data_IF_248709585331
#
_entry.id   IF_248709585331
#
_cell.length_a   1.000
_cell.length_b   1.000
_cell.length_c   1.000
_cell.angle_alpha   90.00
_cell.angle_beta   90.00
_cell.angle_gamma   90.00
#
_symmetry.space_group_name_H-M   'P 1'
#
loop_
_entity.id
_entity.type
_entity.pdbx_description
1 polymer ?
#
# COMPACT_ATOMS: atom_id res chain seq x y z
N UNK A 1 -1.06 50.00 2.89
CA UNK A 1 -0.56 48.23 3.96
C UNK A 1 -1.81 47.43 3.81
N UNK A 2 -1.29 46.35 2.39
CA UNK A 2 -2.11 45.13 2.28
C UNK A 2 -1.00 44.41 2.26
N UNK A 3 -1.08 43.00 3.72
CA UNK A 3 -0.28 42.12 3.83
C UNK A 3 -0.77 40.98 2.58
N UNK A 4 -0.16 40.90 1.49
CA UNK A 4 -0.20 39.78 0.73
C UNK A 4 0.22 38.69 1.49
N UNK A 5 -0.32 37.73 1.96
CA UNK A 5 -0.20 36.48 2.72
C UNK A 5 0.72 35.76 1.66
N UNK A 6 2.12 35.41 1.86
CA UNK A 6 3.15 34.75 1.07
C UNK A 6 2.26 33.14 1.24
N UNK A 7 1.77 32.79 -0.06
CA UNK A 7 2.13 31.60 -0.18
C UNK A 7 3.36 30.39 0.27
N UNK A 8 3.16 29.87 1.59
CA UNK A 8 4.38 28.90 1.88
C UNK A 8 3.81 28.04 1.53
N UNK A 9 4.15 27.42 0.66
CA UNK A 9 3.73 25.90 0.32
C UNK A 9 5.36 25.07 0.44
N UNK A 10 4.99 24.75 1.70
CA UNK A 10 5.78 23.85 2.87
C UNK A 10 5.18 22.53 1.92
N UNK A 11 6.03 22.34 0.91
CA UNK A 11 5.92 20.56 0.63
C UNK A 11 6.57 20.16 1.46
N UNK A 12 6.14 19.71 2.79
CA UNK A 12 6.63 18.52 3.29
C UNK A 12 6.16 17.13 2.33
N UNK A 13 7.05 16.64 1.82
CA UNK A 13 6.54 15.44 1.01
C UNK A 13 6.69 14.47 2.29
N UNK A 14 5.64 14.66 2.90
CA UNK A 14 5.28 12.87 3.60
C UNK A 14 5.00 12.14 2.78
N UNK A 15 5.99 11.44 1.87
CA UNK A 15 5.25 10.64 0.86
C UNK A 15 4.39 9.83 1.87
N UNK A 16 2.82 9.36 1.46
CA UNK A 16 1.97 9.13 1.79
C UNK A 16 2.13 7.27 2.22
N UNK A 17 3.47 6.78 1.56
CA UNK A 17 3.63 5.19 1.09
C UNK A 17 4.98 5.02 1.40
N UNK A 18 5.84 6.04 1.84
CA UNK A 18 7.81 5.30 2.32
C UNK A 18 7.92 5.79 3.40
N UNK A 19 7.95 5.00 4.49
CA UNK A 19 8.89 4.66 5.62
C UNK A 19 9.54 3.06 5.48
N UNK A 20 9.44 2.09 4.45
CA UNK A 20 9.92 1.16 4.48
C UNK A 20 10.67 0.78 3.38
N UNK A 21 10.95 1.45 2.48
CA UNK A 21 11.69 1.45 0.77
C UNK A 21 12.72 1.94 1.46
N UNK A 22 14.16 1.14 1.19
CA UNK A 22 15.55 1.83 1.43
C UNK A 22 15.77 2.89 0.38
N UNK A 23 15.06 4.11 0.98
CA UNK A 23 15.29 5.31 0.12
C UNK A 23 16.38 6.65 0.61
N UNK A 24 16.91 6.92 -0.28
CA UNK A 24 18.00 8.08 -0.29
C UNK A 24 17.59 9.15 -0.58
N UNK A 25 17.98 10.43 0.42
CA UNK A 25 17.90 11.40 -0.14
C UNK A 25 19.21 12.22 -0.20
N UNK A 26 19.40 12.72 -1.53
CA UNK A 26 20.54 13.95 -1.82
C UNK A 26 20.06 15.35 -1.82
N UNK A 27 20.56 16.31 -0.56
CA UNK A 27 20.08 17.68 -0.69
C UNK A 27 21.06 18.68 -1.08
N UNK A 28 20.33 19.46 -2.07
CA UNK A 28 21.06 20.32 -2.78
C UNK A 28 20.84 21.94 -2.40
N UNK A 29 21.17 22.74 -1.88
CA UNK A 29 21.15 24.00 -1.59
C UNK A 29 21.37 24.37 -2.76
N UNK A 30 20.37 26.04 -2.89
CA UNK A 30 20.99 27.00 -4.20
C UNK A 30 22.97 27.33 -4.05
N UNK A 31 23.81 27.27 -2.75
CA UNK A 31 25.00 27.68 -2.75
C UNK A 31 25.54 26.32 -3.75
N UNK A 32 25.00 24.82 -3.40
CA UNK A 32 25.70 24.03 -3.52
C UNK A 32 25.46 23.51 -5.03
N UNK A 33 23.94 24.25 -6.14
CA UNK A 33 23.83 23.86 -7.40
C UNK A 33 24.71 25.32 -7.98
N UNK A 34 25.36 26.25 -7.59
CA UNK A 34 26.60 26.78 -8.60
C UNK A 34 27.55 26.10 -8.89
N UNK A 35 27.70 24.55 -8.76
CA UNK A 35 28.57 24.26 -8.93
C UNK A 35 27.73 23.01 -10.38
N UNK A 36 27.18 23.40 -10.40
CA UNK A 36 26.35 22.77 -11.90
C UNK A 36 26.54 23.81 -13.07
N UNK A 37 26.58 22.96 -14.36
CA UNK A 37 26.30 23.50 -15.62
C UNK A 37 25.11 24.64 -15.22
N UNK A 38 25.65 26.14 -15.04
CA UNK A 38 24.49 27.03 -15.39
C UNK A 38 24.22 27.85 -16.42
N UNK A 39 23.20 27.81 -16.85
CA UNK A 39 23.10 28.97 -18.64
C UNK A 39 21.64 29.70 -18.43
N UNK A 40 22.30 30.90 -18.12
CA UNK A 40 21.46 31.91 -18.26
C UNK A 40 20.44 31.93 -16.38
N UNK A 41 21.37 31.51 -15.82
CA UNK A 41 20.87 31.54 -14.37
C UNK A 41 22.22 31.29 -13.26
N UNK A 42 22.16 32.45 -12.34
CA UNK A 42 22.80 32.36 -11.35
C UNK A 42 22.25 32.01 -9.78
N UNK A 43 23.08 32.50 -8.53
CA UNK A 43 22.62 32.45 -7.42
C UNK A 43 22.68 34.08 -7.15
N UNK A 44 21.35 34.14 -6.56
CA UNK A 44 20.77 35.73 -6.20
C UNK A 44 20.11 35.31 -4.47
N UNK A 45 20.30 36.33 -3.87
CA UNK A 45 19.67 36.29 -2.23
C UNK A 45 19.55 34.69 -1.71
N UNK A 46 20.47 33.87 -2.10
CA UNK A 46 20.28 32.14 -1.41
C UNK A 46 19.14 31.79 -2.39
N UNK A 47 18.87 32.11 -3.75
CA UNK A 47 18.43 31.51 -4.65
C UNK A 47 18.56 31.32 -6.00
N UNK A 48 19.03 30.27 -6.75
CA UNK A 48 19.28 30.14 -8.29
C UNK A 48 17.71 30.91 -8.91
N UNK A 49 18.17 31.81 -9.95
CA UNK A 49 17.62 32.54 -10.78
C UNK A 49 17.97 33.06 -11.70
N UNK A 50 17.45 33.37 -12.79
CA UNK A 50 17.35 34.04 -14.51
C UNK A 50 18.15 34.92 -14.10
N UNK A 51 19.50 35.09 -15.12
CA UNK A 51 19.68 36.29 -15.32
C UNK A 51 18.65 37.66 -15.57
N UNK A 52 18.98 39.23 -15.14
CA UNK A 52 17.98 39.93 -15.44
C UNK A 52 17.82 39.49 -17.43
N UNK A 53 16.71 39.94 -17.48
CA UNK A 53 16.52 40.29 -18.91
C UNK A 53 16.24 39.11 -19.66
N UNK A 54 16.50 37.92 -18.93
CA UNK A 54 16.13 36.37 -19.36
C UNK A 54 15.12 35.38 -19.63
N UNK A 55 14.24 35.40 -20.72
CA UNK A 55 13.10 34.81 -20.38
C UNK A 55 13.05 32.99 -20.03
N UNK A 56 14.26 32.57 -20.09
CA UNK A 56 14.62 31.40 -19.68
C UNK A 56 16.21 30.75 -19.45
N UNK A 57 16.39 30.01 -18.81
CA UNK A 57 17.38 29.56 -18.45
C UNK A 57 17.39 28.04 -18.19
N UNK A 58 18.70 27.60 -17.87
CA UNK A 58 18.68 25.95 -17.78
C UNK A 58 20.04 25.75 -16.19
N UNK A 59 19.62 24.66 -15.40
CA UNK A 59 21.02 24.12 -14.87
C UNK A 59 20.93 22.77 -14.68
N UNK A 60 21.98 22.09 -15.09
CA UNK A 60 22.51 20.68 -15.23
C UNK A 60 23.07 19.95 -14.04
N UNK A 61 23.23 19.32 -13.40
CA UNK A 61 23.96 18.81 -12.51
C UNK A 61 24.81 18.14 -13.12
N UNK A 62 26.30 17.70 -12.81
CA UNK A 62 26.88 16.34 -12.91
C UNK A 62 26.40 15.27 -12.89
N UNK A 63 27.32 14.32 -12.92
CA UNK A 63 26.42 13.00 -12.57
C UNK A 63 27.08 12.86 -11.27
N UNK A 64 26.22 12.00 -10.26
CA UNK A 64 26.08 11.79 -9.35
C UNK A 64 25.52 10.69 -9.01
N UNK A 65 26.62 10.13 -8.62
CA UNK A 65 26.66 8.70 -7.71
C UNK A 65 25.65 8.38 -6.74
N UNK A 66 24.89 7.27 -6.82
CA UNK A 66 24.01 7.30 -6.08
C UNK A 66 24.45 6.16 -4.69
N UNK A 67 24.30 6.52 -3.68
CA UNK A 67 24.62 5.47 -2.72
C UNK A 67 24.21 4.26 -2.68
N UNK A 68 22.88 3.57 -3.14
CA UNK A 68 22.07 2.50 -3.55
C UNK A 68 22.18 2.50 -4.93
N UNK A 69 21.93 1.17 -5.83
CA UNK A 69 21.23 0.61 -6.99
C UNK A 69 19.63 1.52 -7.06
N UNK A 70 19.15 2.10 -7.55
CA UNK A 70 17.65 2.71 -7.26
C UNK A 70 17.23 2.19 -9.50
N UNK A 71 16.27 2.66 -9.34
CA UNK A 71 15.34 2.32 -10.51
C UNK A 71 14.13 3.18 -10.72
N UNK A 72 13.94 4.15 -9.42
CA UNK A 72 13.01 5.15 -9.56
C UNK A 72 13.19 5.95 -8.89
N UNK A 73 12.79 7.32 -8.97
CA UNK A 73 13.97 8.46 -8.51
C UNK A 73 12.70 9.88 -8.69
N UNK A 74 12.25 10.64 -7.43
CA UNK A 74 11.51 12.01 -7.42
C UNK A 74 12.27 13.12 -6.90
N UNK A 75 11.92 14.51 -7.70
CA UNK A 75 12.34 15.60 -7.03
C UNK A 75 11.20 16.03 -6.03
N UNK A 76 11.51 16.42 -5.08
CA UNK A 76 11.20 17.84 -4.36
C UNK A 76 11.55 18.73 -4.33
N UNK A 77 11.62 19.95 -4.35
CA UNK A 77 12.25 21.70 -4.24
C UNK A 77 11.22 22.17 -3.48
N UNK A 78 12.43 23.29 -2.66
CA UNK A 78 11.99 25.02 -2.05
C UNK A 78 11.81 25.79 -3.70
N UNK A 79 11.18 26.63 -3.97
CA UNK A 79 10.95 27.90 -4.27
C UNK A 79 10.36 28.44 -4.23
N UNK A 80 10.30 29.75 -4.62
CA UNK A 80 9.44 30.56 -4.68
C UNK A 80 9.07 30.71 -6.51
N UNK A 81 7.59 31.04 -6.54
CA UNK A 81 7.95 30.80 -8.35
C UNK A 81 6.42 32.17 -8.50
N UNK A 82 7.06 32.84 -8.89
CA UNK A 82 5.77 34.02 -9.31
C UNK A 82 4.85 33.65 -10.57
N UNK A 83 3.37 34.01 -10.25
CA UNK A 83 2.30 33.85 -11.34
C UNK A 83 3.08 34.04 -12.64
N UNK A 84 2.51 32.91 -13.55
CA UNK A 84 2.82 32.87 -14.75
C UNK A 84 4.41 32.18 -14.79
N UNK A 85 4.60 32.42 -14.07
CA UNK A 85 6.47 32.00 -14.43
C UNK A 85 6.52 30.55 -14.04
N UNK A 86 7.26 29.38 -14.27
CA UNK A 86 7.39 28.12 -14.26
C UNK A 86 9.03 27.35 -13.75
N UNK A 87 8.45 26.47 -13.18
CA UNK A 87 10.49 25.48 -13.04
C UNK A 87 9.79 23.65 -13.55
N UNK A 88 10.81 23.84 -14.37
CA UNK A 88 10.70 22.24 -14.72
C UNK A 88 11.81 21.37 -14.39
N UNK A 89 11.38 19.89 -14.18
CA UNK A 89 12.44 19.69 -13.83
C UNK A 89 12.87 17.92 -14.37
N UNK A 90 13.61 17.75 -14.77
CA UNK A 90 14.45 16.53 -15.40
C UNK A 90 15.61 15.82 -14.95
N UNK A 91 14.97 14.49 -15.02
CA UNK A 91 16.34 13.63 -14.57
C UNK A 91 17.00 12.64 -15.53
N UNK A 92 17.77 12.18 -15.53
CA UNK A 92 18.62 11.21 -16.20
C UNK A 92 19.60 10.07 -15.60
N UNK A 93 19.13 8.72 -15.62
CA UNK A 93 19.72 7.62 -14.53
C UNK A 93 20.50 7.17 -16.03
N UNK A 94 22.11 6.55 -14.86
CA UNK A 94 23.25 5.90 -15.26
C UNK A 94 22.95 4.47 -15.10
N UNK A 95 23.02 3.63 -15.63
CA UNK A 95 22.51 2.41 -15.96
C UNK A 95 24.04 1.43 -15.53
N UNK A 96 24.25 0.26 -14.97
CA UNK A 96 25.71 -0.17 -14.32
C UNK A 96 26.86 -0.63 -15.63
N UNK A 97 26.20 -0.34 -16.82
CA UNK A 97 27.32 -0.33 -18.28
C UNK A 97 27.54 0.83 -18.59
N UNK A 98 27.53 1.95 -17.60
CA UNK A 98 27.42 3.05 -18.00
C UNK A 98 27.00 3.93 -18.73
N UNK A 99 25.79 3.40 -19.37
CA UNK A 99 25.06 4.32 -20.25
C UNK A 99 24.29 5.07 -19.79
N UNK A 100 23.41 6.69 -20.43
CA UNK A 100 22.43 7.28 -19.38
C UNK A 100 21.13 7.06 -20.38
N UNK A 101 20.35 7.08 -19.55
CA UNK A 101 18.81 7.19 -20.10
C UNK A 101 18.61 8.10 -20.83
N UNK A 102 17.26 8.69 -21.48
CA UNK A 102 16.98 9.54 -21.83
C UNK A 102 16.55 10.82 -20.66
N UNK A 103 16.32 11.94 -21.31
CA UNK A 103 15.90 13.19 -20.08
C UNK A 103 14.41 12.48 -19.40
N UNK A 104 13.99 12.15 -18.37
CA UNK A 104 12.61 12.09 -18.15
C UNK A 104 11.83 13.67 -17.23
N UNK A 105 10.91 14.24 -17.69
CA UNK A 105 10.20 14.87 -16.72
C UNK A 105 9.79 14.69 -15.67
N UNK A 106 10.08 15.30 -14.38
CA UNK A 106 9.25 15.17 -13.25
C UNK A 106 8.21 16.00 -12.79
N UNK A 107 6.81 15.43 -13.24
CA UNK A 107 5.68 16.20 -12.46
C UNK A 107 5.82 16.45 -11.24
N UNK A 108 5.31 17.47 -10.64
CA UNK A 108 4.92 17.75 -9.18
C UNK A 108 4.28 17.04 -8.45
N UNK A 109 3.22 16.12 -9.16
CA UNK A 109 2.13 14.87 -8.88
C UNK A 109 3.17 14.20 -7.98
N UNK A 110 2.99 13.50 -6.85
CA UNK A 110 2.99 12.39 -6.06
C UNK A 110 3.84 11.32 -6.85
N UNK A 111 4.27 11.15 -7.91
CA UNK A 111 4.44 9.67 -8.34
C UNK A 111 6.08 9.88 -9.03
N UNK A 112 6.79 8.74 -8.86
CA UNK A 112 7.92 8.25 -8.98
C UNK A 112 8.51 8.10 -10.52
N UNK A 113 9.25 9.15 -11.01
CA UNK A 113 9.83 8.65 -12.31
C UNK A 113 10.56 7.33 -12.31
N UNK A 114 10.21 6.21 -13.32
CA UNK A 114 10.87 5.26 -13.33
C UNK A 114 11.76 4.65 -13.98
N UNK A 115 13.03 4.33 -14.13
CA UNK A 115 13.54 3.67 -15.18
C UNK A 115 13.30 2.57 -15.80
N UNK A 116 14.37 2.27 -16.73
CA UNK A 116 13.78 0.53 -17.69
C UNK A 116 15.42 -0.34 -16.84
N UNK A 117 16.35 0.61 -16.69
CA UNK A 117 17.15 -0.17 -15.78
C UNK A 117 17.47 -0.15 -14.42
N UNK A 118 18.50 -1.01 -14.01
CA UNK A 118 19.16 -0.41 -12.46
C UNK A 118 19.89 0.18 -12.55
N UNK A 119 19.70 2.03 -11.73
CA UNK A 119 20.94 2.52 -12.12
C UNK A 119 22.03 2.39 -11.15
N UNK A 120 23.09 3.18 -11.13
CA UNK A 120 23.64 3.41 -10.05
C UNK A 120 24.36 5.09 -10.05
N UNK A 121 24.09 5.64 -10.55
CA UNK A 121 24.37 7.27 -10.26
C UNK A 121 23.07 7.95 -11.02
N UNK A 122 23.09 9.48 -11.13
CA UNK A 122 22.14 10.34 -11.88
C UNK A 122 22.46 11.44 -12.44
N UNK A 123 21.66 11.92 -13.26
CA UNK A 123 22.02 13.82 -12.69
C UNK A 123 20.91 14.42 -13.32
N UNK A 124 20.57 15.31 -12.49
CA UNK A 124 18.69 16.41 -12.78
C UNK A 124 19.52 17.55 -14.02
N UNK A 125 18.10 18.50 -14.14
CA UNK A 125 18.53 19.62 -14.56
C UNK A 125 17.40 20.27 -14.41
N UNK A 126 17.55 21.67 -14.39
CA UNK A 126 15.98 22.44 -13.73
C UNK A 126 16.22 23.22 -14.67
N UNK A 127 15.02 23.75 -15.19
CA UNK A 127 14.92 24.56 -16.90
C UNK A 127 13.69 25.46 -15.84
N UNK A 128 13.79 26.63 -15.96
CA UNK A 128 13.49 28.37 -15.20
C UNK A 128 12.62 28.69 -16.63
N UNK A 129 11.67 29.23 -16.26
CA UNK A 129 11.02 30.42 -17.67
C UNK A 129 10.24 31.60 -16.36
N UNK A 130 10.72 32.79 -17.17
CA UNK A 130 10.61 33.71 -16.39
C UNK A 130 8.84 33.92 -16.52
N UNK A 131 7.96 34.83 -16.40
CA UNK A 131 6.33 35.13 -16.11
C UNK A 131 6.36 36.33 -16.99
N UNK A 132 5.23 36.68 -17.91
CA UNK A 132 5.25 37.98 -18.94
C UNK A 132 5.79 39.31 -18.09
N UNK A 133 5.67 39.47 -17.13
CA UNK A 133 6.69 40.60 -16.36
C UNK A 133 7.91 40.45 -15.86
N UNK A 134 8.52 39.56 -16.60
CA UNK A 134 10.13 39.43 -16.58
C UNK A 134 10.43 38.67 -14.93
N UNK A 135 9.49 38.28 -14.31
CA UNK A 135 10.27 38.14 -12.83
C UNK A 135 10.36 36.28 -12.50
N UNK A 136 11.52 36.24 -12.25
CA UNK A 136 12.08 34.83 -12.27
C UNK A 136 11.62 34.21 -11.12
N UNK A 137 11.46 32.66 -11.24
CA UNK A 137 11.43 31.80 -10.37
C UNK A 137 12.65 32.12 -8.98
N UNK A 138 12.47 31.43 -7.91
CA UNK A 138 13.77 31.40 -6.74
C UNK A 138 13.68 29.92 -6.58
N UNK A 139 14.81 29.70 -6.79
CA UNK A 139 14.68 28.02 -6.53
C UNK A 139 15.96 28.08 -5.54
N UNK A 140 15.69 27.66 -4.24
CA UNK A 140 16.49 27.49 -2.82
C UNK A 140 17.17 26.52 -2.69
N UNK A 141 16.38 25.16 -2.87
CA UNK A 141 16.69 24.14 -2.79
C UNK A 141 16.56 23.11 -4.14
N UNK A 142 16.72 21.88 -4.16
CA UNK A 142 16.80 20.57 -4.72
C UNK A 142 17.05 19.45 -4.07
N UNK A 143 15.70 18.46 -3.32
CA UNK A 143 15.96 17.27 -2.86
C UNK A 143 16.02 16.33 -4.08
N UNK A 144 16.85 14.99 -4.14
CA UNK A 144 16.45 13.89 -5.15
C UNK A 144 16.40 13.02 -4.62
N UNK A 145 15.13 12.38 -4.46
CA UNK A 145 14.87 11.22 -3.95
C UNK A 145 15.10 10.06 -4.72
N UNK A 146 15.77 8.98 -4.03
CA UNK A 146 15.88 7.30 -5.16
C UNK A 146 15.70 6.49 -4.75
N UNK A 147 15.35 5.18 -4.95
CA UNK A 147 14.91 3.86 -4.46
C UNK A 147 15.33 2.89 -5.24
N UNK A 148 14.81 1.93 -4.76
CA UNK A 148 14.89 0.73 -5.97
C UNK A 148 13.70 -0.22 -5.71
N UNK A 149 12.93 -0.03 -6.48
CA UNK A 149 11.33 -0.38 -7.18
C UNK A 149 11.84 -1.78 -7.43
N UNK A 150 11.19 -3.04 -7.17
CA UNK A 150 11.64 -3.93 -8.60
C UNK A 150 11.12 -3.71 -10.21
N UNK A 151 12.18 -3.41 -10.69
CA UNK A 151 11.67 -3.46 -12.00
C UNK A 151 11.57 -4.39 -12.77
N UNK A 152 11.54 -5.62 -12.19
CA UNK A 152 11.12 -7.05 -12.18
C UNK A 152 9.41 -7.18 -12.53
N UNK A 153 8.96 -5.82 -12.05
CA UNK A 153 7.05 -5.55 -11.83
C UNK A 153 6.72 -5.16 -13.09
N UNK A 154 7.68 -4.45 -13.89
CA UNK A 154 7.22 -3.78 -15.47
C UNK A 154 7.29 -4.74 -16.32
N UNK A 155 8.64 -5.09 -16.69
CA UNK A 155 9.17 -5.79 -17.88
C UNK A 155 9.39 -7.10 -18.37
N UNK A 156 9.50 -8.02 -16.91
CA UNK A 156 9.79 -9.25 -17.08
C UNK A 156 9.26 -10.27 -16.94
N UNK A 157 7.50 -10.03 -17.02
CA UNK A 157 6.89 -10.84 -16.92
C UNK A 157 5.29 -10.38 -17.75
N UNK A 158 5.20 -9.93 -18.86
CA UNK A 158 4.63 -10.38 -19.94
C UNK A 158 5.09 -11.25 -20.89
N UNK A 159 4.87 -12.31 -20.41
CA UNK A 159 3.73 -13.46 -21.50
C UNK A 159 2.73 -12.40 -22.47
N UNK A 160 2.04 -11.87 -23.49
CA UNK A 160 1.35 -11.15 -23.66
C UNK A 160 0.15 -12.49 -23.18
N UNK A 161 -0.68 -11.41 -21.99
CA UNK A 161 -1.80 -11.53 -21.55
C UNK A 161 -1.79 -11.71 -19.51
N UNK A 162 -1.35 -10.86 -19.11
CA UNK A 162 -2.70 -10.30 -17.72
C UNK A 162 -1.68 -9.28 -16.91
N UNK A 163 -2.44 -7.65 -16.84
CA UNK A 163 -1.83 -6.73 -16.38
C UNK A 163 -2.13 -6.81 -14.78
N UNK A 164 -0.82 -6.28 -14.50
CA UNK A 164 -1.08 -5.92 -13.13
C UNK A 164 -2.30 -5.60 -12.68
N UNK A 165 -3.44 -6.56 -11.74
CA UNK A 165 -4.59 -6.46 -11.60
C UNK A 165 -5.12 -5.53 -9.95
N UNK A 166 -4.27 -4.57 -9.84
CA UNK A 166 -4.47 -3.47 -8.89
C UNK A 166 -4.89 -3.50 -7.49
N UNK A 167 -4.24 -4.52 -6.77
CA UNK A 167 -4.23 -4.77 -5.75
C UNK A 167 -3.76 -3.98 -4.53
N UNK A 168 -4.33 -3.11 -3.65
CA UNK A 168 -4.10 -2.18 -3.19
C UNK A 168 -3.38 -3.01 -1.47
N UNK A 169 -1.88 -2.09 -1.43
CA UNK A 169 -1.07 -2.68 -0.67
C UNK A 169 -1.96 -2.27 1.11
N UNK A 170 -1.95 -3.37 1.92
CA UNK A 170 -2.48 -3.23 2.90
C UNK A 170 -1.88 -2.35 4.08
N UNK A 171 -3.02 -1.56 5.10
CA UNK A 171 -1.95 -0.78 6.08
C UNK A 171 -0.79 -1.88 6.90
N UNK A 172 0.38 -1.50 6.76
CA UNK A 172 1.69 -2.15 7.45
C UNK A 172 1.91 -1.56 8.12
N UNK A 173 2.47 -2.00 10.03
CA UNK A 173 3.50 -1.29 10.78
C UNK A 173 4.70 -1.33 10.20
N UNK A 174 5.43 -0.35 9.42
CA UNK A 174 7.01 -0.49 9.60
C UNK A 174 7.70 -1.19 10.45
N UNK A 175 8.95 -1.38 10.51
CA UNK A 175 9.92 -1.63 10.85
C UNK A 175 10.62 -0.92 11.76
N UNK A 176 10.30 0.43 11.44
CA UNK A 176 10.64 1.92 12.60
C UNK A 176 9.95 1.95 13.32
N UNK A 177 8.23 1.75 12.46
CA UNK A 177 7.04 2.07 13.23
C UNK A 177 7.14 0.81 14.72
N UNK A 178 7.14 -0.28 14.43
CA UNK A 178 7.44 -1.31 15.75
C UNK A 178 8.51 -1.13 16.55
N UNK A 179 9.49 -0.10 16.37
CA UNK A 179 10.85 -0.37 16.91
C UNK A 179 11.74 -1.51 16.58
N UNK A 180 11.99 -1.76 15.50
CA UNK A 180 12.38 -2.85 15.05
C UNK A 180 14.30 -2.74 15.65
N UNK A 181 14.97 -3.69 15.85
CA UNK A 181 16.61 -3.20 16.00
C UNK A 181 17.07 -3.91 14.67
N UNK A 182 18.53 -3.83 14.45
CA UNK A 182 19.28 -3.56 12.95
C UNK A 182 19.07 -5.01 12.85
N UNK A 183 19.69 -5.45 11.74
CA UNK A 183 20.02 -7.18 11.66
C UNK A 183 21.88 -7.26 12.02
N UNK A 184 21.56 -8.13 12.29
CA UNK A 184 23.05 -9.00 12.92
C UNK A 184 24.27 -8.60 12.13
N UNK A 185 23.60 -8.81 10.72
CA UNK A 185 24.43 -9.54 9.40
C UNK A 185 23.33 -8.52 8.38
N UNK A 186 24.52 -8.29 7.49
CA UNK A 186 23.72 -8.06 6.15
C UNK A 186 22.48 -8.76 5.51
N UNK A 187 21.99 -8.24 4.53
CA UNK A 187 20.77 -8.96 3.83
C UNK A 187 21.54 -9.88 2.44
N UNK A 188 21.06 -10.63 2.00
CA UNK A 188 21.02 -11.46 0.70
C UNK A 188 20.07 -11.19 0.08
N UNK A 189 19.74 -10.90 -0.99
CA UNK A 189 18.83 -10.57 -1.79
C UNK A 189 18.00 -11.58 -3.12
N UNK A 190 16.31 -11.96 -3.01
CA UNK A 190 16.15 -12.97 -3.65
C UNK A 190 14.90 -11.83 -4.33
N UNK A 191 14.29 -12.57 -5.50
CA UNK A 191 12.49 -12.44 -5.90
C UNK A 191 12.23 -13.32 -5.82
N UNK A 192 10.94 -13.06 -5.09
CA UNK A 192 10.07 -13.70 -4.69
C UNK A 192 9.08 -14.07 -5.70
N UNK A 193 9.00 -15.44 -5.61
CA UNK A 193 8.15 -16.54 -6.66
C UNK A 193 6.90 -17.39 -6.10
N UNK A 194 7.12 -17.14 -4.66
CA UNK A 194 6.40 -18.62 -3.82
C UNK A 194 6.01 -17.60 -2.29
N UNK A 195 4.91 -18.13 -2.08
CA UNK A 195 4.80 -17.52 -0.40
C UNK A 195 4.18 -18.64 0.64
N UNK A 196 4.64 -18.64 2.05
CA UNK A 196 4.72 -19.64 2.92
C UNK A 196 3.69 -19.16 4.40
N UNK A 197 2.57 -19.48 4.36
CA UNK A 197 1.97 -19.07 5.51
C UNK A 197 2.53 -20.01 6.76
N UNK A 198 2.49 -19.66 7.49
CA UNK A 198 3.34 -19.57 8.93
C UNK A 198 2.17 -19.41 10.23
N UNK A 199 2.33 -19.90 11.25
CA UNK A 199 2.08 -19.60 12.53
C UNK A 199 2.92 -19.36 13.11
N UNK A 200 2.95 -18.40 14.35
CA UNK A 200 4.05 -18.12 15.45
C UNK A 200 4.35 -19.48 16.22
N UNK A 201 3.46 -20.33 16.58
CA UNK A 201 3.12 -21.08 17.92
C UNK A 201 3.03 -20.56 19.39
N UNK A 202 4.07 -19.99 19.39
CA UNK A 202 3.76 -19.37 20.91
C UNK A 202 4.42 -17.88 20.20
N UNK A 203 3.91 -16.50 20.41
CA UNK A 203 2.66 -16.51 21.33
C UNK A 203 1.38 -17.23 20.78
N UNK A 204 0.64 -17.85 21.67
CA UNK A 204 -1.11 -17.09 21.65
C UNK A 204 -1.67 -16.03 20.96
N UNK A 205 -2.77 -16.37 20.13
CA UNK A 205 -3.33 -15.16 19.57
C UNK A 205 -3.55 -14.43 20.57
N UNK A 206 -4.42 -15.01 21.56
CA UNK A 206 -5.07 -14.31 22.88
C UNK A 206 -4.10 -13.56 23.73
N UNK A 207 -2.61 -13.65 23.63
CA UNK A 207 -1.64 -13.22 24.63
C UNK A 207 -1.20 -12.38 23.46
N UNK A 208 -1.58 -11.85 21.80
CA UNK A 208 -0.87 -10.59 21.43
C UNK A 208 -0.88 -9.10 22.06
N UNK A 209 -0.05 -8.51 21.95
CA UNK A 209 -0.28 -7.48 22.91
C UNK A 209 0.59 -5.79 21.77
N UNK A 210 0.25 -6.15 20.51
CA UNK A 210 0.89 -5.03 19.56
C UNK A 210 2.48 -5.55 19.27
N UNK A 211 3.04 -4.37 18.63
CA UNK A 211 4.71 -4.10 18.49
C UNK A 211 5.46 -5.14 19.31
N UNK A 212 5.11 -4.87 20.84
CA UNK A 212 5.91 -5.56 22.36
C UNK A 212 5.77 -7.08 21.80
N UNK A 213 4.78 -7.94 20.98
CA UNK A 213 4.85 -9.12 20.52
C UNK A 213 6.01 -9.56 19.46
N UNK A 214 6.06 -8.68 18.59
CA UNK A 214 6.97 -8.69 17.12
C UNK A 214 8.19 -7.69 18.03
N UNK A 215 8.68 -7.52 18.87
CA UNK A 215 10.35 -6.96 19.48
C UNK A 215 10.43 -8.71 20.21
N UNK A 216 9.22 -8.90 20.91
CA UNK A 216 9.79 -10.39 21.45
C UNK A 216 10.77 -11.64 20.82
N UNK A 217 9.38 -11.45 19.36
CA UNK A 217 9.96 -12.65 18.33
C UNK A 217 11.11 -12.51 17.88
N UNK A 218 11.28 -11.00 17.36
CA UNK A 218 12.49 -10.51 16.98
C UNK A 218 13.61 -10.97 17.98
N UNK A 219 13.65 -10.27 19.15
CA UNK A 219 14.72 -10.94 20.40
C UNK A 219 14.84 -12.12 20.31
N UNK A 220 13.60 -13.18 20.10
CA UNK A 220 13.86 -14.80 20.08
C UNK A 220 14.83 -15.39 18.96
N UNK A 221 14.56 -14.97 18.18
CA UNK A 221 14.85 -15.43 16.77
C UNK A 221 16.65 -14.65 16.51
N UNK A 222 16.78 -13.06 16.84
CA UNK A 222 18.39 -13.01 16.80
C UNK A 222 19.33 -13.55 18.02
N UNK A 223 18.49 -13.69 19.35
CA UNK A 223 19.42 -14.11 20.78
C UNK A 223 19.24 -15.29 21.11
N UNK A 224 18.42 -15.97 20.64
CA UNK A 224 18.02 -17.58 21.60
C UNK A 224 18.45 -18.39 19.56
N UNK A 225 17.98 -18.18 18.46
CA UNK A 225 18.28 -18.83 18.04
C UNK A 225 19.57 -18.30 17.20
N UNK A 226 20.51 -17.09 17.62
CA UNK A 226 21.37 -16.73 16.57
C UNK A 226 21.30 -15.80 14.87
N UNK A 227 19.82 -15.83 14.52
CA UNK A 227 19.62 -15.21 13.23
C UNK A 227 19.70 -14.19 13.25
N UNK A 228 20.24 -13.67 12.07
CA UNK A 228 20.63 -12.01 11.49
C UNK A 228 19.31 -11.03 12.09
N UNK A 229 18.26 -11.77 11.87
CA UNK A 229 16.75 -10.91 12.31
C UNK A 229 15.87 -11.69 12.19
N UNK A 230 14.36 -11.03 12.81
CA UNK A 230 13.22 -11.64 12.60
C UNK A 230 13.16 -12.67 11.45
N UNK A 231 12.77 -14.01 11.77
CA UNK A 231 12.52 -15.08 10.33
C UNK A 231 11.56 -14.71 9.00
N UNK A 232 10.62 -14.40 9.55
CA UNK A 232 9.40 -13.51 8.33
C UNK A 232 9.65 -12.11 7.97
N UNK A 233 8.49 -11.97 7.23
CA UNK A 233 8.80 -10.78 6.06
C UNK A 233 7.51 -9.97 6.80
N UNK A 234 6.62 -10.39 6.98
CA UNK A 234 5.35 -10.61 7.39
C UNK A 234 4.69 -11.04 8.65
N UNK A 235 4.69 -10.45 10.10
CA UNK A 235 3.49 -11.18 11.05
C UNK A 235 2.22 -10.03 11.25
N UNK A 236 1.22 -11.03 11.30
CA UNK A 236 -0.39 -10.76 11.39
C UNK A 236 -1.02 -11.17 12.94
N UNK A 237 -0.83 -9.76 13.37
CA UNK A 237 -1.39 -9.66 14.88
C UNK A 237 -2.77 -9.44 14.77
N UNK A 238 -3.68 -10.25 15.78
CA UNK A 238 -5.37 -9.58 16.08
C UNK A 238 -5.63 -9.86 17.25
N UNK A 239 -5.84 -8.46 17.81
CA UNK A 239 -5.77 -8.06 18.87
C UNK A 239 -7.47 -9.19 20.00
N UNK A 240 -7.44 -9.04 21.20
CA UNK A 240 -9.02 -9.72 21.53
C UNK A 240 -10.10 -9.08 20.86
N UNK A 241 -10.25 -7.59 21.27
CA UNK A 241 -11.27 -6.87 20.07
C UNK A 241 -11.53 -7.53 18.82
N UNK A 242 -10.73 -7.90 17.58
CA UNK A 242 -10.89 -8.62 16.64
C UNK A 242 -10.21 -7.79 15.75
N UNK A 243 -9.35 -6.75 16.10
CA UNK A 243 -8.83 -5.53 15.37
C UNK A 243 -7.65 -6.37 14.49
N UNK A 244 -7.07 -6.14 13.64
CA UNK A 244 -5.90 -6.48 12.89
C UNK A 244 -4.91 -5.70 12.68
N UNK A 245 -3.93 -5.97 13.00
CA UNK A 245 -2.76 -5.22 12.57
C UNK A 245 -1.64 -6.13 12.12
N UNK A 246 -0.83 -5.40 11.07
CA UNK A 246 0.12 -6.43 10.17
C UNK A 246 1.82 -5.69 10.14
N UNK A 247 2.75 -6.64 10.48
CA UNK A 247 4.09 -5.64 10.82
C UNK A 247 4.73 -6.42 10.02
N UNK A 248 5.43 -5.42 8.89
CA UNK A 248 6.98 -5.73 8.37
C UNK A 248 7.56 -7.01 9.01
N UNK A 249 8.44 -7.77 8.54
CA UNK A 249 9.00 -8.02 9.39
C UNK A 249 10.67 -7.89 8.43
N UNK A 250 11.51 -8.77 7.66
CA UNK A 250 12.40 -8.29 6.48
C UNK A 250 12.09 -7.65 5.23
N UNK A 251 12.40 -7.23 4.72
CA UNK A 251 12.11 -6.50 3.44
C UNK A 251 11.72 -7.51 2.31
N UNK A 252 10.42 -7.69 1.79
CA UNK A 252 9.77 -9.49 1.05
C UNK A 252 10.82 -9.95 0.02
N UNK A 253 11.98 -8.30 -0.47
CA UNK A 253 13.06 -9.14 -1.58
C UNK A 253 14.54 -9.66 -0.50
N UNK A 254 14.72 -9.64 0.75
CA UNK A 254 15.29 -10.32 1.31
C UNK A 254 15.25 -11.64 1.80
N UNK A 255 16.47 -12.45 1.93
CA UNK A 255 15.97 -13.99 2.55
C UNK A 255 15.45 -14.03 3.58
N UNK A 256 14.57 -14.91 3.74
CA UNK A 256 13.89 -15.03 5.12
C UNK A 256 14.69 -16.22 6.28
N UNK A 257 14.80 -16.57 7.23
CA UNK A 257 14.78 -17.55 7.68
C UNK A 257 13.46 -18.59 8.03
N UNK A 258 12.34 -18.06 7.78
CA UNK A 258 11.44 -18.72 8.23
C UNK A 258 11.36 -20.45 7.90
N UNK A 259 11.78 -20.57 6.35
CA UNK A 259 11.63 -22.37 5.84
C UNK A 259 12.93 -22.41 5.84
N UNK A 260 13.76 -23.64 6.19
CA UNK A 260 15.02 -24.36 6.51
C UNK A 260 14.85 -25.10 4.58
N UNK A 261 16.02 -24.62 4.34
CA UNK A 261 15.82 -25.06 2.81
C UNK A 261 15.00 -24.70 1.71
N UNK A 262 14.47 -24.03 2.01
CA UNK A 262 13.58 -22.90 0.89
C UNK A 262 12.69 -21.99 1.25
N UNK A 263 14.21 -20.83 1.78
CA UNK A 263 13.76 -19.35 1.97
C UNK A 263 13.96 -18.63 0.40
N UNK A 264 14.98 -18.95 -0.49
CA UNK A 264 15.56 -18.37 -1.64
C UNK A 264 13.84 -18.47 -2.34
N UNK A 265 13.59 -17.22 -2.91
CA UNK A 265 12.73 -17.06 -3.70
C UNK A 265 11.35 -17.13 -3.12
N UNK A 266 11.15 -17.29 -1.41
CA UNK A 266 9.92 -17.40 -0.80
C UNK A 266 9.76 -16.29 0.37
N UNK A 267 8.45 -15.77 0.32
CA UNK A 267 8.01 -14.91 1.25
C UNK A 267 6.97 -15.61 2.20
N UNK A 268 7.41 -15.92 3.80
CA UNK A 268 6.96 -16.23 4.70
C UNK A 268 5.83 -15.02 5.92
N UNK A 269 4.65 -15.55 5.29
CA UNK A 269 3.43 -14.78 6.40
C UNK A 269 3.27 -15.05 7.46
N UNK A 270 3.42 -14.84 8.56
CA UNK A 270 3.06 -15.64 9.67
C UNK A 270 1.53 -14.88 10.40
N UNK A 271 0.96 -15.89 10.60
CA UNK A 271 -0.34 -15.11 11.46
C UNK A 271 -0.35 -15.85 13.10
N UNK A 272 -0.10 -14.69 13.71
CA UNK A 272 0.01 -15.30 15.55
C UNK A 272 -0.51 -15.74 15.84
N UNK A 273 -0.65 -17.08 16.19
CA UNK A 273 -1.63 -18.08 17.18
C UNK A 273 -0.68 -19.43 17.37
N UNK A 274 -1.21 -19.92 17.50
CA UNK A 274 -1.09 -21.56 17.78
C UNK A 274 -2.70 -22.21 16.91
N UNK A 275 -2.25 -22.51 15.67
CA UNK A 275 -3.36 -23.05 15.06
C UNK A 275 -3.64 -24.94 15.49
N UNK A 276 -2.41 -25.34 16.20
CA UNK A 276 -3.22 -26.65 16.27
C UNK A 276 -4.07 -26.95 17.21
N UNK A 277 -4.57 -25.47 17.94
CA UNK A 277 -5.51 -25.86 19.32
C UNK A 277 -6.27 -24.39 18.90
N UNK A 278 -6.08 -23.21 18.39
CA UNK A 278 -7.16 -21.86 18.21
C UNK A 278 -7.78 -21.68 17.14
N UNK A 279 -8.66 -21.61 16.86
CA UNK A 279 -9.56 -21.36 15.90
C UNK A 279 -9.19 -19.91 15.07
N UNK A 280 -8.84 -19.74 13.76
CA UNK A 280 -8.50 -18.26 13.07
C UNK A 280 -9.39 -17.42 12.83
N UNK A 281 -9.14 -16.66 13.50
CA UNK A 281 -10.14 -14.90 13.58
C UNK A 281 -10.64 -14.75 12.12
N UNK A 282 -11.82 -14.21 12.04
CA UNK A 282 -12.15 -14.11 10.51
C UNK A 282 -11.70 -12.68 10.44
N UNK A 283 -11.43 -11.97 10.97
CA UNK A 283 -10.92 -10.95 10.51
C UNK A 283 -9.00 -11.18 10.25
N UNK A 284 -8.39 -11.99 11.42
CA UNK A 284 -7.03 -12.00 10.95
C UNK A 284 -6.95 -13.44 9.71
N UNK A 285 -7.97 -13.70 9.61
CA UNK A 285 -8.07 -14.65 8.20
C UNK A 285 -8.07 -13.06 7.04
N UNK A 286 -8.88 -12.75 7.18
CA UNK A 286 -8.57 -11.55 6.00
C UNK A 286 -7.73 -10.91 5.83
N UNK A 287 -7.17 -10.33 6.95
CA UNK A 287 -5.84 -9.50 6.93
C UNK A 287 -4.93 -10.50 6.03
N UNK A 288 -4.59 -11.92 6.63
CA UNK A 288 -4.01 -12.51 5.61
C UNK A 288 -4.43 -12.92 4.49
N UNK A 289 -5.39 -12.86 3.76
CA UNK A 289 -5.99 -13.35 2.46
C UNK A 289 -5.42 -11.14 1.63
N UNK A 290 -5.55 -10.60 2.20
CA UNK A 290 -5.30 -9.22 1.76
C UNK A 290 -4.02 -9.25 1.61
N UNK A 291 -3.25 -9.77 2.74
CA UNK A 291 -1.63 -9.24 2.18
C UNK A 291 -0.93 -10.59 1.50
N UNK A 292 -1.49 -11.47 1.46
CA UNK A 292 -1.14 -12.48 0.37
C UNK A 292 -1.73 -12.33 -0.82
N UNK A 293 -2.46 -11.50 -1.20
CA UNK A 293 -3.01 -11.20 -2.44
C UNK A 293 -2.40 -10.03 -3.01
N UNK A 294 -2.08 -9.20 -1.95
CA UNK A 294 -1.43 -8.23 -2.66
C UNK A 294 0.28 -8.42 -2.83
N UNK A 295 0.69 -9.56 -2.21
CA UNK A 295 2.25 -10.16 -2.95
C UNK A 295 2.08 -10.79 -4.34
N UNK A 296 1.01 -11.61 -4.08
CA UNK A 296 0.70 -12.23 -5.65
C UNK A 296 0.25 -11.30 -6.54
N UNK A 297 -0.01 -10.12 -6.42
CA UNK A 297 0.09 -9.02 -7.56
C UNK A 297 1.37 -8.37 -7.82
N UNK A 298 1.39 -7.78 -6.80
CA UNK A 298 3.12 -6.97 -6.92
C UNK A 298 3.74 -8.19 -7.29
N UNK A 299 4.18 -9.45 -7.22
CA UNK A 299 5.23 -10.48 -7.59
C UNK A 299 4.75 -11.31 -8.75
N UNK A 300 3.72 -10.75 -9.50
CA UNK A 300 3.02 -11.95 -10.01
C UNK A 300 3.10 -13.29 -9.81
N UNK A 301 3.02 -13.79 -8.79
CA UNK A 301 3.37 -14.90 -7.98
C UNK A 301 1.60 -15.66 -7.93
N UNK A 302 0.94 -16.29 -8.73
CA UNK A 302 0.09 -17.48 -8.69
C UNK A 302 0.02 -17.69 -7.53
N UNK A 303 -2.02 -17.76 -7.06
CA UNK A 303 -2.00 -18.40 -5.69
C UNK A 303 -1.79 -19.52 -5.78
N UNK A 304 -1.60 -20.88 -6.50
CA UNK A 304 -1.04 -22.00 -6.20
C UNK A 304 0.02 -22.01 -5.98
N UNK A 305 1.35 -21.24 -5.85
CA UNK A 305 2.52 -21.42 -5.55
C UNK A 305 2.71 -20.57 -3.90
N UNK A 306 1.44 -20.07 -3.25
CA UNK A 306 0.82 -20.55 -1.56
C UNK A 306 1.10 -21.97 -0.80
N UNK A 307 1.80 -21.89 0.17
CA UNK A 307 1.90 -22.82 0.51
C UNK A 307 1.76 -22.97 1.89
N UNK A 308 1.64 -23.78 2.67
CA UNK A 308 2.11 -23.93 4.29
C UNK A 308 3.38 -24.47 4.13
N UNK A 309 4.00 -23.95 5.71
CA UNK A 309 5.22 -23.92 6.23
C UNK A 309 5.24 -26.17 5.97
N UNK A 310 4.80 -26.71 6.24
CA UNK A 310 4.54 -28.45 6.12
C UNK A 310 4.79 -29.03 5.33
N UNK A 311 4.40 -28.16 3.79
CA UNK A 311 5.11 -28.59 2.46
C UNK A 311 6.46 -28.41 2.26
N UNK A 312 7.34 -28.24 3.17
CA UNK A 312 8.55 -27.90 2.73
C UNK A 312 9.56 -29.06 4.00
N UNK A 313 8.77 -29.20 4.77
CA UNK A 313 9.65 -29.73 6.16
C UNK A 313 8.73 -30.43 7.42
N UNK A 314 9.05 -31.43 7.77
CA UNK A 314 8.41 -32.32 9.06
C UNK A 314 8.21 -31.23 10.27
N UNK A 315 7.53 -30.24 10.09
CA UNK A 315 6.87 -29.20 10.73
C UNK A 315 5.26 -28.98 10.99
N UNK A 316 5.26 -28.93 12.33
CA UNK A 316 3.52 -28.77 12.77
C UNK A 316 2.96 -27.59 12.19
N UNK A 317 4.05 -26.21 11.50
CA UNK A 317 3.75 -25.19 11.05
C UNK A 317 2.86 -25.33 9.87
N UNK A 318 1.89 -24.61 9.31
CA UNK A 318 1.06 -23.30 10.18
C UNK A 318 -0.14 -24.03 11.02
N UNK A 319 0.20 -24.74 11.80
CA UNK A 319 -1.02 -25.73 12.70
C UNK A 319 -2.29 -26.73 11.95
N UNK A 320 -2.58 -27.73 12.18
CA UNK A 320 -3.59 -28.09 11.82
C UNK A 320 -4.79 -27.41 11.05
N UNK A 321 -5.65 -26.82 11.92
CA UNK A 321 -6.69 -25.73 11.63
C UNK A 321 -6.37 -25.08 10.59
N UNK A 322 -4.67 -24.12 10.24
CA UNK A 322 -4.81 -23.25 9.75
C UNK A 322 -4.14 -23.89 8.38
N UNK A 323 -3.41 -24.95 8.10
CA UNK A 323 -2.93 -25.98 7.46
C UNK A 323 -4.15 -26.28 6.24
N UNK A 324 -4.81 -27.10 6.48
CA UNK A 324 -6.49 -27.53 6.16
C UNK A 324 -7.32 -26.45 5.31
N UNK A 325 -6.62 -25.22 5.80
CA UNK A 325 -7.36 -24.28 4.90
C UNK A 325 -6.98 -23.63 3.55
N UNK A 326 -5.38 -23.99 3.32
CA UNK A 326 -4.51 -23.90 1.96
C UNK A 326 -5.57 -23.82 0.62
N UNK A 327 -5.91 -25.25 0.78
CA UNK A 327 -6.99 -24.54 -0.36
C UNK A 327 -7.84 -23.72 -0.92
N UNK A 328 -8.58 -23.70 0.37
CA UNK A 328 -9.67 -22.31 0.62
C UNK A 328 -8.72 -20.49 0.72
N UNK A 329 -7.63 -20.60 0.78
CA UNK A 329 -7.13 -19.55 0.84
C UNK A 329 -6.17 -19.27 -0.44
N UNK A 330 -5.92 -20.04 -1.29
CA UNK A 330 -5.62 -19.80 -2.89
C UNK A 330 -6.74 -19.32 -3.43
N UNK A 331 -7.86 -20.05 -2.84
CA UNK A 331 -9.12 -19.53 -3.68
C UNK A 331 -9.52 -18.11 -3.06
N UNK A 332 -9.87 -17.90 -2.08
CA UNK A 332 -10.03 -16.22 -1.22
C UNK A 332 -8.74 -14.98 -2.37
N UNK A 333 -7.54 -15.98 -2.21
CA UNK A 333 -6.38 -14.56 -2.84
C UNK A 333 -6.81 -14.82 -3.93
N UNK A 334 -7.27 -15.80 -5.17
CA UNK A 334 -7.76 -15.44 -6.39
C UNK A 334 -8.86 -14.91 -6.44
N UNK A 335 -10.09 -14.57 -5.70
CA UNK A 335 -10.81 -14.02 -5.86
C UNK A 335 -10.26 -12.21 -5.65
N UNK A 336 -9.76 -12.00 -4.66
CA UNK A 336 -8.99 -10.74 -4.31
C UNK A 336 -8.70 -10.24 -6.33
N UNK A 337 -7.64 -10.92 -6.67
CA UNK A 337 -6.99 -10.80 -8.04
C UNK A 337 -7.86 -10.64 -8.84
N UNK A 338 -9.03 -11.22 -9.07
CA UNK A 338 -9.90 -11.19 -10.41
C UNK A 338 -10.69 -10.09 -10.11
N UNK A 339 -10.39 -9.36 -8.97
CA UNK A 339 -11.20 -7.69 -9.14
C UNK A 339 -12.37 -8.31 -8.44
N UNK A 340 -12.66 -8.76 -7.50
CA UNK A 340 -13.79 -9.41 -6.36
C UNK A 340 -12.45 -8.96 -4.83
N UNK A 341 -12.36 -7.81 -4.63
CA UNK A 341 -12.48 -7.03 -3.85
C UNK A 341 -12.25 -7.58 -2.41
N UNK A 342 -11.22 -7.67 -1.88
CA UNK A 342 -10.77 -8.89 -0.78
C UNK A 342 -11.70 -7.54 0.59
N UNK A 343 -12.96 -7.54 0.46
CA UNK A 343 -13.64 -7.73 1.65
C UNK A 343 -13.83 -5.41 2.21
N UNK A 344 -13.97 -4.87 0.64
CA UNK A 344 -14.69 -4.06 1.08
C UNK A 344 -16.16 -3.90 1.14
N UNK A 345 -17.24 -4.21 2.23
CA UNK A 345 -18.57 -3.80 2.23
C UNK A 345 -19.24 -2.72 2.29
N UNK A 346 -20.13 -2.48 1.47
CA UNK A 346 -21.05 -1.49 1.84
C UNK A 346 -22.24 -2.11 2.89
N UNK A 347 -22.90 -1.21 4.13
CA UNK A 347 -23.91 -1.50 4.49
C UNK A 347 -25.20 -1.13 4.05
N UNK A 348 -26.12 -1.92 3.62
CA UNK A 348 -27.55 -1.65 3.54
C UNK A 348 -28.54 -2.00 4.37
N UNK A 349 -29.05 -0.78 4.55
CA UNK A 349 -30.05 -0.87 5.95
C UNK A 349 -31.39 0.08 5.86
N UNK A 350 -32.33 -0.53 6.56
CA UNK A 350 -33.57 0.06 5.89
C UNK A 350 -34.81 -0.41 6.95
N UNK A 351 -35.51 0.52 7.33
CA UNK A 351 -36.63 -0.19 8.16
C UNK A 351 -37.70 -0.32 7.27
N UNK A 352 -38.57 -1.55 7.93
CA UNK A 352 -39.75 -1.74 6.92
C UNK A 352 -40.83 -1.36 7.70
N UNK A 353 -42.21 -0.63 7.42
CA UNK A 353 -43.23 -0.01 8.44
C UNK A 353 -44.16 0.01 7.88
N UNK A 354 -45.50 0.25 8.35
CA UNK A 354 -46.83 0.14 7.67
C UNK A 354 -47.14 0.89 7.26
N UNK A 355 -46.94 1.31 5.63
CA UNK A 355 -47.45 3.03 4.87
C UNK A 355 -48.40 3.35 4.77
N UNK A 356 -49.48 2.66 5.68
CA UNK A 356 -51.17 3.23 5.78
C UNK A 356 -50.69 3.90 7.35
N UNK A 357 -49.83 3.84 8.39
CA UNK A 357 -49.71 4.62 9.33
C UNK A 357 -48.59 5.00 9.97
N UNK A 358 -47.75 5.48 8.68
CA UNK A 358 -46.54 6.12 8.28
C UNK A 358 -45.22 5.49 9.00
N UNK A 359 -44.07 6.06 9.31
CA UNK A 359 -42.77 5.10 9.09
C UNK A 359 -42.52 4.80 10.39
N UNK A 360 -42.95 5.66 11.72
CA UNK A 360 -42.50 4.84 12.83
C UNK A 360 -43.57 3.76 13.75
N UNK A 361 -44.81 3.29 12.19
CA UNK A 361 -45.15 1.44 12.69
C UNK A 361 -44.21 1.01 11.91
N UNK A 362 -43.32 0.29 12.86
CA UNK A 362 -42.35 -0.60 12.58
C UNK A 362 -43.39 -2.15 12.29
N UNK A 363 -42.83 -2.99 11.00
CA UNK A 363 -43.10 -4.06 10.94
C UNK A 363 -41.86 -5.33 11.58
N UNK A 364 -42.46 -5.90 12.58
CA UNK A 364 -41.10 -6.96 12.91
C UNK A 364 -41.60 -8.67 11.86
N UNK A 365 -40.76 -9.35 11.95
CA UNK A 365 -40.83 -10.27 11.04
C UNK A 365 -41.32 -10.44 9.17
N UNK A 366 -40.89 -8.75 8.94
CA UNK A 366 -40.99 -8.80 7.63
C UNK A 366 -39.38 -9.44 7.29
N UNK A 367 -39.81 -10.17 5.86
CA UNK A 367 -38.18 -10.70 4.87
C UNK A 367 -38.23 -9.70 4.11
N UNK A 368 -36.57 -9.74 3.93
CA UNK A 368 -36.07 -8.66 2.80
C UNK A 368 -35.67 -9.87 1.67
N UNK A 369 -35.27 -9.58 1.04
CA UNK A 369 -34.69 -10.45 -0.26
C UNK A 369 -34.09 -10.08 -1.38
N UNK A 370 -32.54 -9.92 -1.43
CA UNK A 370 -31.74 -9.26 -2.16
C UNK A 370 -31.94 -10.27 -3.63
N UNK A 371 -31.75 -9.16 -4.43
CA UNK A 371 -31.16 -9.90 -6.24
C UNK A 371 -30.58 -10.86 -6.25
N UNK A 372 -29.27 -11.24 -4.82
CA UNK A 372 -28.08 -11.96 -4.85
C UNK A 372 -29.11 -13.03 -4.06
N UNK A 373 -29.95 -13.10 -3.85
CA UNK A 373 -30.36 -13.88 -3.41
C UNK A 373 -30.13 -14.07 -1.58
N UNK A 374 -29.52 -13.37 -1.30
CA UNK A 374 -29.14 -12.93 0.55
C UNK A 374 -30.27 -12.54 1.17
N UNK A 375 -30.91 -13.23 2.52
CA UNK A 375 -32.01 -12.47 2.96
C UNK A 375 -31.73 -12.26 4.47
N UNK A 376 -32.83 -11.83 4.94
CA UNK A 376 -32.54 -10.91 6.30
C UNK A 376 -34.36 -11.05 6.76
N UNK A 377 -34.60 -11.04 8.31
CA UNK A 377 -36.11 -11.33 8.70
C UNK A 377 -35.87 -9.71 9.77
N UNK A 378 -36.88 -8.68 9.84
CA UNK A 378 -36.77 -7.89 10.67
C UNK A 378 -37.38 -8.37 12.46
N UNK A 379 -36.21 -7.38 13.12
CA UNK A 379 -36.58 -7.58 14.64
C UNK A 379 -38.18 -6.96 14.97
N UNK A 380 -38.17 -7.06 16.37
CA UNK A 380 -39.07 -5.79 16.90
C UNK A 380 -38.69 -4.47 16.17
N UNK A 381 -37.88 -3.59 16.00
CA UNK A 381 -37.30 -2.81 15.76
C UNK A 381 -38.21 -2.07 14.04
N UNK A 382 -37.81 -3.33 13.60
CA UNK A 382 -38.29 -3.38 12.36
C UNK A 382 -37.30 -3.05 10.98
N UNK A 383 -36.11 -3.13 11.41
CA UNK A 383 -35.02 -2.75 10.90
C UNK A 383 -34.33 -4.21 10.21
N UNK A 384 -33.84 -3.97 9.13
CA UNK A 384 -32.66 -5.20 8.37
C UNK A 384 -31.56 -4.17 8.22
N UNK A 385 -30.67 -5.25 8.04
CA UNK A 385 -29.12 -5.17 7.84
C UNK A 385 -28.49 -5.62 7.23
N UNK A 386 -27.89 -5.68 5.67
CA UNK A 386 -26.91 -6.16 5.36
C UNK A 386 -26.03 -5.46 4.94
N UNK A 387 -24.58 -6.53 5.02
CA UNK A 387 -23.41 -6.30 4.89
C UNK A 387 -22.84 -7.06 3.62
N UNK A 388 -22.52 -6.40 2.60
CA UNK A 388 -22.86 -6.67 1.23
C UNK A 388 -21.50 -6.26 0.28
N UNK A 389 -21.05 -6.68 -0.61
CA UNK A 389 -20.29 -5.97 -1.75
C UNK A 389 -20.55 -4.71 -2.37
N UNK A 390 -20.00 -4.15 -2.97
CA UNK A 390 -20.67 -2.71 -2.98
C UNK A 390 -21.14 -3.19 -4.70
N UNK A 391 -22.12 -2.29 -5.08
CA UNK A 391 -23.35 -2.55 -6.41
C UNK A 391 -24.23 -2.32 -6.19
N UNK A 392 -24.95 -2.71 -7.54
CA UNK A 392 -26.35 -1.94 -7.41
C UNK A 392 -27.63 -3.51 -6.80
N UNK A 393 -28.17 -3.35 -6.02
CA UNK A 393 -28.77 -4.41 -5.24
C UNK A 393 -30.68 -3.90 -5.56
N UNK A 394 -31.68 -4.77 -6.04
CA UNK A 394 -32.79 -4.89 -5.86
C UNK A 394 -33.30 -5.69 -5.25
N UNK A 395 -34.52 -5.33 -4.32
CA UNK A 395 -34.41 -6.29 -3.04
C UNK A 395 -36.40 -5.80 -2.74
N UNK A 396 -36.66 -7.42 -2.62
CA UNK A 396 -38.07 -7.28 -2.76
C UNK A 396 -38.54 -7.83 -1.15
N UNK A 397 -39.38 -7.06 -0.55
CA UNK A 397 -40.34 -7.09 1.15
C UNK A 397 -41.79 -8.17 0.93
N UNK A 398 -41.63 -9.23 1.81
CA UNK A 398 -42.65 -9.49 2.13
C UNK A 398 -42.49 -10.21 3.53
N UNK A 399 -44.40 -10.04 4.31
CA UNK A 399 -44.39 -9.83 4.93
C UNK A 399 -46.26 -10.20 4.82
N UNK A 400 -46.76 -11.48 5.90
CA UNK A 400 -48.02 -11.99 5.59
C UNK A 400 -48.56 -11.27 6.39
N UNK A 401 -49.70 -10.74 5.41
CA UNK A 401 -51.18 -9.99 5.20
C UNK A 401 -50.87 -8.93 5.25
N UNK A 402 -49.80 -8.47 4.34
CA UNK A 402 -49.30 -7.51 3.74
C UNK A 402 -48.71 -7.90 1.88
N UNK A 403 -48.87 -6.41 0.97
CA UNK A 403 -48.90 -6.64 -0.04
C UNK A 403 -46.99 -6.43 -0.19
N UNK A 404 -46.46 -7.37 -1.09
CA UNK A 404 -45.14 -7.00 -1.29
C UNK A 404 -44.50 -5.99 -1.90
N UNK A 405 -43.37 -5.42 -1.26
CA UNK A 405 -42.76 -4.02 -1.38
C UNK A 405 -41.22 -4.37 -2.29
N UNK A 406 -40.84 -3.43 -3.30
CA UNK A 406 -39.78 -3.72 -3.60
C UNK A 406 -38.69 -2.72 -3.62
N UNK A 407 -37.63 -2.48 -3.60
CA UNK A 407 -36.78 -1.16 -4.07
C UNK A 407 -35.45 -1.84 -4.46
N UNK A 408 -34.49 -0.33 -4.76
CA UNK A 408 -33.54 -0.76 -5.47
C UNK A 408 -32.39 0.35 -4.87
N UNK A 409 -31.50 0.02 -4.43
CA UNK A 409 -29.96 0.90 -3.66
C UNK A 409 -28.45 0.48 -4.58
N UNK A 410 -28.07 1.42 -4.80
CA UNK A 410 -26.70 1.39 -5.04
C UNK A 410 -25.73 1.73 -3.54
N UNK A 411 -24.95 0.50 -3.40
CA UNK A 411 -24.21 0.09 -2.18
C UNK A 411 -22.57 0.63 -2.63
N UNK A 412 -22.08 1.56 -1.65
CA UNK A 412 -20.81 1.78 -2.07
C UNK A 412 -19.90 1.06 -0.76
N UNK A 413 -18.50 0.68 -1.14
CA UNK A 413 -17.47 0.26 -0.19
C UNK A 413 -17.39 1.30 1.39
N UNK A 414 -17.31 0.32 2.25
CA UNK A 414 -17.09 1.30 3.47
C UNK A 414 -18.58 2.35 3.89
N UNK A 415 -19.58 2.67 2.79
CA UNK A 415 -20.25 3.25 3.14
C UNK A 415 -21.95 2.59 3.76
N UNK A 416 -22.60 3.56 4.45
CA UNK A 416 -24.00 3.33 4.83
C UNK A 416 -25.02 3.61 3.83
N UNK A 417 -25.81 2.91 3.30
CA UNK A 417 -26.98 3.39 2.61
C UNK A 417 -28.45 3.07 3.13
N UNK A 418 -28.98 4.15 3.23
CA UNK A 418 -30.55 3.80 3.77
C UNK A 418 -31.52 3.44 2.37
N UNK A 419 -32.16 2.42 2.78
CA UNK A 419 -33.50 1.80 1.66
C UNK A 419 -34.82 1.45 2.31
N UNK A 420 -35.30 1.95 2.91
CA UNK A 420 -36.59 1.54 3.67
C UNK A 420 -37.52 1.25 2.60
N UNK A 421 -38.83 0.76 3.28
CA UNK A 421 -39.75 0.04 2.11
C UNK A 421 -41.10 -0.17 3.35
N UNK A 422 -41.99 0.59 2.80
CA UNK A 422 -43.22 1.13 3.65
C UNK A 422 -44.16 -0.23 2.88
N UNK A 423 -44.88 -0.98 3.46
CA UNK A 423 -45.86 -2.72 3.03
C UNK A 423 -47.04 -1.71 3.13
N UNK A 424 -48.36 -1.94 2.81
CA UNK A 424 -49.69 -2.10 2.64
C UNK A 424 -49.89 -3.31 2.97
N UNK A 425 -50.89 -3.24 3.99
CA UNK A 425 -52.27 -4.31 4.09
C UNK A 425 -52.87 -4.81 2.76
#
# INVERSE_FOLDING_TARGET
MRFCVLSLIFVITTSVFAHDELQYTDRFTAQKMTRCQCEKVTLIDNSIQLYPDTTSGKLTSDAIQSKMFFNAATISYFAEVPEGATIQFEISAQNRDFEWSEWKQIHTSEADVHFENTNQAYRYRVIFTANSEGQSPQLNEVQVCYDFVFQHMIKEALPSGMGMRGVSKPSIVSRNGWGARQPKKGYSYHSPRRLTVHHTYRPLASSFKGASTIRSIQNYHMDSNGWSDIGYHFLIGTYSSGQTVIYQGRPENVLGAHTGGANTNNVGVNLIGDYDIESVHPNGYKAMINTLAWLCDRYNISPNEIYGHKDFSNTACPGRGLYSKIPQIKRDVRDVLNGGSGSETGTLIGAIYDSAKGSSSRLSGATVTLSNGKKVTTGSDGIFRFQIAPGNYSYTVSKSGYKSGSASRSVQANATVWGSVGLRK
#
